data_IF_989749595925
#
_entry.id   IF_989749595925
#
_cell.length_a   1.000
_cell.length_b   1.000
_cell.length_c   1.000
_cell.angle_alpha   90.00
_cell.angle_beta   90.00
_cell.angle_gamma   90.00
#
_symmetry.space_group_name_H-M   'P 1'
#
loop_
_entity.id
_entity.type
_entity.pdbx_description
1 polymer ?
#
# COMPACT_ATOMS: atom_id res chain seq x y z
N UNK A 1 -19.50 10.82 4.80
CA UNK A 1 -17.97 10.99 5.75
C UNK A 1 -18.14 9.88 6.31
N UNK A 2 -16.48 9.62 5.69
CA UNK A 2 -15.79 8.30 6.51
C UNK A 2 -15.31 8.86 7.71
N UNK A 3 -15.30 8.35 9.30
CA UNK A 3 -14.66 8.84 10.34
C UNK A 3 -13.13 8.52 9.96
N UNK A 4 -11.90 9.04 10.94
CA UNK A 4 -11.01 8.35 11.08
C UNK A 4 -10.38 6.86 11.26
N UNK A 5 -11.55 6.51 12.14
CA UNK A 5 -11.46 5.19 12.76
C UNK A 5 -11.89 4.40 11.31
N UNK A 6 -12.77 4.48 10.57
CA UNK A 6 -13.44 3.77 9.46
C UNK A 6 -11.99 3.90 8.70
N UNK A 7 -11.24 4.61 8.47
CA UNK A 7 -10.29 4.50 7.66
C UNK A 7 -9.12 3.82 7.94
N UNK A 8 -8.83 3.85 9.62
CA UNK A 8 -8.06 3.09 10.07
C UNK A 8 -7.91 0.98 9.61
N UNK A 9 -9.17 1.11 9.99
CA UNK A 9 -10.14 0.09 9.82
C UNK A 9 -9.80 -0.50 8.19
N UNK A 10 -9.99 -0.10 6.98
CA UNK A 10 -9.76 -0.34 5.62
C UNK A 10 -7.94 -0.35 5.45
N UNK A 11 -7.54 0.73 5.78
CA UNK A 11 -6.27 0.66 5.86
C UNK A 11 -5.40 -0.40 6.63
N UNK A 12 -5.55 -1.01 7.56
CA UNK A 12 -5.21 -2.39 8.14
C UNK A 12 -6.01 -3.89 7.45
N UNK A 13 -7.45 -3.28 7.00
CA UNK A 13 -8.21 -5.09 6.49
C UNK A 13 -7.12 -5.00 5.08
N UNK A 14 -7.04 -4.02 4.36
CA UNK A 14 -6.58 -4.25 2.94
C UNK A 14 -5.11 -5.04 3.35
N UNK A 15 -4.08 -4.20 4.20
CA UNK A 15 -2.97 -4.59 4.36
C UNK A 15 -2.58 -6.43 4.94
N UNK A 16 -3.69 -6.50 5.43
CA UNK A 16 -3.51 -8.06 6.53
C UNK A 16 -3.54 -9.00 5.11
N UNK A 17 -5.14 -8.66 4.54
CA UNK A 17 -5.48 -9.36 3.96
C UNK A 17 -4.32 -9.63 2.54
N UNK A 18 -3.89 -8.64 1.91
CA UNK A 18 -2.53 -8.51 1.22
C UNK A 18 -1.28 -8.84 1.42
N UNK A 19 -1.16 -9.21 2.72
CA UNK A 19 0.24 -9.73 3.49
C UNK A 19 0.44 -10.91 3.48
N UNK A 20 -1.25 -11.86 3.88
CA UNK A 20 -1.51 -13.05 3.54
C UNK A 20 -1.10 -13.48 2.48
N UNK A 21 -2.01 -13.38 1.66
CA UNK A 21 -1.37 -13.11 0.09
C UNK A 21 -0.02 -13.43 -0.11
N UNK A 22 0.37 -12.29 0.30
CA UNK A 22 1.92 -12.21 -0.41
C UNK A 22 3.00 -13.52 -0.06
N UNK A 23 2.66 -13.89 0.94
CA UNK A 23 3.24 -15.56 1.12
C UNK A 23 3.31 -16.60 0.14
N UNK A 24 2.20 -16.33 -0.96
CA UNK A 24 2.17 -17.21 -2.31
C UNK A 24 2.67 -16.62 -3.36
N UNK A 25 1.72 -15.54 -3.70
CA UNK A 25 1.95 -14.23 -4.79
C UNK A 25 2.21 -13.51 -4.52
N UNK A 26 3.40 -12.13 -5.15
CA UNK A 26 3.36 -11.03 -4.78
C UNK A 26 2.26 -10.60 -4.94
N UNK A 27 2.09 -8.96 -4.54
CA UNK A 27 0.93 -8.32 -4.18
C UNK A 27 1.71 -6.82 -3.92
N UNK A 28 0.78 -5.43 -4.24
CA UNK A 28 0.78 -4.27 -3.60
C UNK A 28 -0.88 -3.82 -3.44
N UNK A 29 -0.39 -2.60 -2.53
CA UNK A 29 -1.36 -2.01 -2.11
C UNK A 29 -0.94 -0.34 -2.35
N UNK A 30 -2.03 0.30 -3.27
CA UNK A 30 -1.72 1.78 -3.39
C UNK A 30 -2.17 2.57 -2.40
N UNK A 31 -1.92 3.64 -1.60
CA UNK A 31 -2.17 4.77 -0.75
C UNK A 31 -2.35 5.74 -1.67
N UNK A 32 -3.35 6.58 -1.71
CA UNK A 32 -3.72 7.86 -2.24
C UNK A 32 -3.74 8.86 -1.39
N UNK A 33 -2.99 9.73 -1.04
CA UNK A 33 -3.08 10.62 -0.78
C UNK A 33 -3.78 12.52 -1.33
N UNK A 34 -4.69 13.01 -0.72
CA UNK A 34 -5.06 14.19 -0.99
C UNK A 34 -4.31 15.21 0.20
N UNK A 35 -3.60 16.43 0.09
CA UNK A 35 -3.68 17.30 0.63
C UNK A 35 -5.29 17.80 1.60
N UNK A 36 -6.32 17.97 1.12
CA UNK A 36 -7.26 18.39 1.13
C UNK A 36 -7.80 17.66 2.38
N UNK A 37 -7.55 16.14 2.16
CA UNK A 37 -8.37 15.26 3.45
C UNK A 37 -7.03 14.76 3.84
N UNK A 38 -6.13 13.98 3.81
CA UNK A 38 -4.98 13.32 4.35
C UNK A 38 -4.29 14.48 4.84
N UNK A 39 -4.21 15.88 4.72
CA UNK A 39 -3.41 16.94 5.68
C UNK A 39 -4.14 17.11 6.84
N UNK A 40 -5.43 16.59 7.10
CA UNK A 40 -6.25 17.13 8.03
C UNK A 40 -5.23 16.38 9.06
N UNK A 41 -4.98 16.94 10.58
CA UNK A 41 -4.21 16.47 11.69
C UNK A 41 -4.72 14.42 11.54
N UNK A 42 -5.82 14.70 12.13
CA UNK A 42 -6.96 13.53 12.45
C UNK A 42 -6.37 12.08 11.46
N UNK A 43 -6.52 12.71 10.10
CA UNK A 43 -6.09 11.33 9.13
C UNK A 43 -4.56 11.74 8.87
N UNK A 44 -3.72 12.49 9.25
CA UNK A 44 -2.21 12.40 9.11
C UNK A 44 -1.70 11.76 10.43
N UNK A 45 -2.66 11.25 11.01
CA UNK A 45 -2.45 10.41 12.13
C UNK A 45 -2.26 8.98 12.19
N UNK A 46 -3.46 8.83 11.45
CA UNK A 46 -3.76 7.20 10.92
C UNK A 46 -2.69 7.13 9.78
N UNK A 47 -2.73 7.51 9.04
CA UNK A 47 -1.52 7.58 8.05
C UNK A 47 -0.32 7.31 8.60
N UNK A 48 0.14 7.94 9.58
CA UNK A 48 1.60 7.99 10.36
C UNK A 48 1.49 6.37 10.64
N UNK A 49 0.78 6.39 11.50
CA UNK A 49 0.22 4.66 12.40
C UNK A 49 0.53 3.05 11.36
N UNK A 50 -0.27 3.76 10.30
CA UNK A 50 -0.37 3.17 9.62
C UNK A 50 1.02 2.57 8.30
N UNK A 51 1.98 3.57 8.41
CA UNK A 51 3.62 3.46 7.82
C UNK A 51 4.30 2.85 8.46
N UNK A 52 4.45 3.25 9.88
CA UNK A 52 4.77 2.37 11.04
C UNK A 52 4.74 1.22 11.08
N UNK A 53 3.30 0.87 11.21
CA UNK A 53 2.75 -0.56 11.12
C UNK A 53 3.23 -1.79 9.82
N UNK A 54 2.92 -1.21 9.08
CA UNK A 54 3.55 -1.51 7.57
C UNK A 54 4.75 -1.58 7.91
N UNK A 55 6.17 -0.90 7.76
CA UNK A 55 7.30 -1.07 7.53
C UNK A 55 7.78 -2.20 8.67
N UNK A 56 7.09 -2.16 10.20
CA UNK A 56 7.45 -3.04 11.00
C UNK A 56 7.22 -4.72 10.38
N UNK A 57 6.59 -5.01 9.60
CA UNK A 57 6.50 -6.26 8.68
C UNK A 57 7.35 -6.33 8.03
N UNK A 58 8.26 -7.87 7.94
CA UNK A 58 8.94 -8.46 7.37
C UNK A 58 9.08 -8.33 5.68
N UNK A 59 9.82 -8.19 4.79
CA UNK A 59 9.34 -8.31 3.67
C UNK A 59 8.55 -6.99 2.88
N UNK A 60 8.14 -5.98 3.59
CA UNK A 60 7.29 -5.27 3.00
C UNK A 60 8.07 -4.19 2.79
N UNK A 61 7.89 -3.43 1.38
CA UNK A 61 8.73 -2.05 0.78
C UNK A 61 7.76 -1.65 0.23
N UNK A 62 8.43 0.11 0.55
CA UNK A 62 7.79 0.67 -0.09
C UNK A 62 8.24 1.70 -1.51
N UNK A 63 8.14 1.66 -2.78
CA UNK A 63 8.25 2.33 -4.01
C UNK A 63 7.44 3.01 -4.18
N UNK A 64 8.56 3.99 -5.16
CA UNK A 64 7.34 5.00 -6.37
C UNK A 64 7.11 4.11 -7.27
N UNK A 65 5.96 4.88 -7.62
CA UNK A 65 5.31 4.13 -8.92
C UNK A 65 6.13 4.21 -10.50
N UNK A 66 7.01 4.69 -10.45
CA UNK A 66 8.28 5.26 -11.49
C UNK A 66 8.88 3.79 -11.42
N UNK A 67 9.55 3.27 -10.00
CA UNK A 67 10.14 2.45 -9.45
C UNK A 67 9.53 1.17 -9.90
N UNK A 68 8.14 0.41 -9.53
CA UNK A 68 7.07 -0.41 -9.40
C UNK A 68 7.22 -0.60 -10.90
N UNK A 69 7.10 0.39 -11.75
CA UNK A 69 6.94 0.33 -13.51
C UNK A 69 8.01 -0.48 -13.96
N UNK A 70 9.35 0.31 -13.39
CA UNK A 70 10.41 0.07 -14.35
C UNK A 70 11.29 -1.62 -13.71
N UNK A 71 10.77 -1.91 -12.28
CA UNK A 71 10.64 -3.52 -12.34
C UNK A 71 9.69 -4.16 -13.00
N UNK A 72 8.45 -3.87 -12.99
CA UNK A 72 7.77 -4.78 -14.07
C UNK A 72 8.36 -4.73 -15.66
N UNK A 73 8.69 -4.00 -16.05
CA UNK A 73 9.50 -3.47 -17.60
C UNK A 73 10.41 -4.79 -17.22
N UNK A 74 11.72 -5.07 -16.48
CA UNK A 74 12.73 -5.78 -16.69
C UNK A 74 12.14 -6.80 -16.24
N UNK A 75 11.60 -7.37 -15.33
CA UNK A 75 10.97 -8.67 -14.51
C UNK A 75 10.59 -9.43 -16.11
N UNK A 76 10.90 -10.93 -16.21
CA UNK A 76 10.57 -11.86 -16.95
C UNK A 76 9.15 -12.71 -16.55
N UNK A 77 9.05 -12.24 -15.11
CA UNK A 77 7.71 -12.90 -14.36
C UNK A 77 6.96 -12.20 -14.45
N UNK A 78 6.47 -10.85 -15.22
CA UNK A 78 5.81 -10.12 -14.91
C UNK A 78 4.78 -10.64 -16.50
N UNK A 79 3.60 -10.69 -15.76
CA UNK A 79 2.44 -10.90 -16.93
C UNK A 79 2.22 -10.46 -17.90
N UNK A 80 2.65 -10.18 -19.37
CA UNK A 80 2.37 -9.27 -20.63
C UNK A 80 1.49 -10.07 -21.61
N UNK A 81 0.13 -9.05 -21.67
CA UNK A 81 -0.90 -9.45 -22.78
C UNK A 81 0.36 -9.77 -23.98
N UNK A 82 -0.48 -10.81 -24.74
CA UNK A 82 0.38 -11.41 -25.77
C UNK A 82 0.22 -9.98 -26.98
N UNK A 83 1.80 -10.00 -27.49
CA UNK A 83 1.84 -8.49 -28.58
C UNK A 83 1.47 -9.27 -30.13
#
# INVERSE_FOLDING_TARGET
YFSSQEYAGDLKAEFDMLYAESGNRRRMMSVSAHDRIAGRPSRTKVLEDFIACAQSHPGVVFRRKDEIARFALSSPQTIREGI
#
